data_IF_566912308131
#
_entry.id   IF_566912308131
#
_cell.length_a   1.000
_cell.length_b   1.000
_cell.length_c   1.000
_cell.angle_alpha   90.00
_cell.angle_beta   90.00
_cell.angle_gamma   90.00
#
_symmetry.space_group_name_H-M   'P 1'
#
loop_
_entity.id
_entity.type
_entity.pdbx_description
1 polymer ?
#
# COMPACT_ATOMS: atom_id res chain seq x y z
N UNK A 1 -24.69 35.29 38.14
CA UNK A 1 -24.27 34.38 39.49
C UNK A 1 -25.48 32.75 39.17
N UNK A 2 -26.72 33.90 38.83
CA UNK A 2 -28.22 32.98 39.10
C UNK A 2 -28.27 32.11 37.74
N UNK A 3 -27.78 32.36 36.34
CA UNK A 3 -27.11 31.19 35.32
C UNK A 3 -26.81 30.32 35.54
N UNK A 4 -25.72 30.32 36.18
CA UNK A 4 -24.76 28.81 36.96
C UNK A 4 -25.70 28.28 38.22
N UNK A 5 -26.05 29.00 38.62
CA UNK A 5 -27.20 27.88 40.09
C UNK A 5 -27.85 27.03 39.16
N UNK A 6 -28.81 27.98 38.35
CA UNK A 6 -30.07 27.03 37.25
C UNK A 6 -28.98 25.98 36.54
N UNK A 7 -28.00 26.00 36.01
CA UNK A 7 -27.08 25.08 35.30
C UNK A 7 -26.31 23.80 36.45
N UNK A 8 -26.10 24.24 37.91
CA UNK A 8 -25.84 23.28 38.64
C UNK A 8 -26.63 22.82 39.17
N UNK A 9 -27.83 23.14 39.23
CA UNK A 9 -28.86 22.25 40.07
C UNK A 9 -29.64 21.36 38.87
N UNK A 10 -30.00 22.14 37.64
CA UNK A 10 -30.31 20.97 36.54
C UNK A 10 -29.26 19.90 36.36
N UNK A 11 -27.70 20.13 36.46
CA UNK A 11 -26.82 19.11 36.57
C UNK A 11 -27.07 18.31 37.29
N UNK A 12 -27.10 18.41 38.51
CA UNK A 12 -27.33 17.51 39.35
C UNK A 12 -28.17 16.92 39.57
N UNK A 13 -29.94 16.81 38.74
CA UNK A 13 -30.30 16.12 38.39
C UNK A 13 -30.26 15.24 37.26
N UNK A 14 -28.79 14.96 36.85
CA UNK A 14 -28.33 14.55 35.61
C UNK A 14 -28.89 14.84 34.37
N UNK A 15 -29.48 15.79 34.25
CA UNK A 15 -30.24 16.16 33.02
C UNK A 15 -28.68 16.69 31.78
N UNK A 16 -28.45 16.42 30.99
CA UNK A 16 -27.41 16.81 29.79
C UNK A 16 -27.52 18.26 29.23
N UNK A 17 -26.17 18.12 29.26
CA UNK A 17 -25.86 19.63 28.78
C UNK A 17 -26.52 20.28 27.28
N UNK A 18 -26.75 19.56 26.57
CA UNK A 18 -27.46 19.75 25.63
C UNK A 18 -28.86 19.95 25.87
N UNK A 19 -29.73 19.08 26.63
CA UNK A 19 -30.97 19.51 26.83
C UNK A 19 -31.15 21.05 27.90
N UNK A 20 -30.08 21.09 28.83
CA UNK A 20 -30.23 22.36 29.21
C UNK A 20 -29.89 23.57 28.79
N UNK A 21 -29.75 23.34 27.10
CA UNK A 21 -29.33 24.43 26.26
C UNK A 21 -30.76 24.50 25.59
N UNK A 22 -30.79 23.56 24.90
CA UNK A 22 -32.10 23.63 24.80
C UNK A 22 -33.09 24.07 25.14
N UNK A 23 -33.51 23.87 26.32
CA UNK A 23 -34.50 24.47 27.56
C UNK A 23 -33.87 25.78 28.22
N UNK A 24 -32.90 26.74 27.67
CA UNK A 24 -32.00 27.99 27.65
C UNK A 24 -32.51 28.74 26.52
N UNK A 25 -32.47 28.10 25.18
CA UNK A 25 -32.67 28.41 24.01
C UNK A 25 -34.40 28.80 24.12
N UNK A 26 -35.01 28.32 24.16
CA UNK A 26 -36.28 28.56 24.55
C UNK A 26 -37.10 27.31 23.66
N UNK A 27 -36.12 26.16 23.77
CA UNK A 27 -36.45 25.40 21.82
C UNK A 27 -37.12 24.18 22.69
N UNK A 28 -37.16 23.84 23.66
CA UNK A 28 -37.98 22.53 24.73
C UNK A 28 -38.28 23.48 26.05
N UNK A 29 -39.70 23.04 26.64
CA UNK A 29 -40.10 23.79 27.82
C UNK A 29 -38.96 22.84 28.62
N UNK A 30 -39.25 23.02 30.01
CA UNK A 30 -38.37 23.01 31.09
C UNK A 30 -39.71 21.71 31.47
N UNK A 31 -40.47 22.25 31.86
CA UNK A 31 -41.59 20.84 32.63
C UNK A 31 -41.10 19.68 31.38
N UNK A 32 -41.53 19.95 30.26
CA UNK A 32 -41.63 18.50 29.63
C UNK A 32 -39.97 17.89 29.34
N UNK A 33 -39.23 18.41 29.94
CA UNK A 33 -38.18 18.13 29.87
C UNK A 33 -37.90 17.32 31.11
N UNK A 34 -38.46 17.70 32.04
CA UNK A 34 -38.07 16.90 33.33
C UNK A 34 -38.96 15.66 33.37
N UNK A 35 -39.97 16.03 32.25
CA UNK A 35 -41.51 15.09 32.76
C UNK A 35 -40.53 13.20 32.21
N UNK A 36 -39.62 13.96 30.48
CA UNK A 36 -38.74 12.85 30.12
C UNK A 36 -37.91 12.36 31.12
N UNK A 37 -37.31 13.26 32.11
CA UNK A 37 -35.90 12.71 32.80
C UNK A 37 -36.84 11.92 33.82
N UNK A 38 -37.86 12.15 34.51
CA UNK A 38 -38.67 11.31 34.95
C UNK A 38 -38.71 10.00 34.78
N UNK A 39 -39.44 10.11 33.64
CA UNK A 39 -40.04 8.66 32.86
C UNK A 39 -38.46 8.06 32.79
N UNK A 40 -37.56 8.25 32.89
CA UNK A 40 -36.39 7.43 32.25
C UNK A 40 -35.32 7.19 33.35
N UNK A 41 -35.74 8.05 34.60
CA UNK A 41 -35.31 7.97 36.17
C UNK A 41 -36.32 6.41 36.71
N UNK A 42 -37.67 6.49 36.39
CA UNK A 42 -38.36 5.10 36.58
C UNK A 42 -37.98 4.07 35.93
N UNK A 43 -37.28 4.23 34.87
CA UNK A 43 -37.03 3.32 34.00
C UNK A 43 -35.82 2.27 34.51
N UNK A 44 -35.36 3.68 34.63
CA UNK A 44 -33.37 3.40 35.72
C UNK A 44 -33.76 2.51 36.81
N UNK A 45 -34.81 2.61 37.82
CA UNK A 45 -34.98 2.12 38.89
C UNK A 45 -35.36 0.81 38.47
N UNK A 46 -36.11 0.69 37.72
CA UNK A 46 -37.26 -0.51 37.65
C UNK A 46 -35.94 -2.03 37.13
N UNK A 47 -34.78 -0.94 36.14
CA UNK A 47 -33.85 -1.90 36.02
C UNK A 47 -32.91 -2.31 36.67
N UNK A 48 -32.48 -1.08 38.21
CA UNK A 48 -31.69 -2.18 39.26
C UNK A 48 -32.55 -2.88 39.87
N UNK A 49 -33.88 -2.69 39.91
CA UNK A 49 -34.16 -3.44 40.93
C UNK A 49 -34.60 -4.83 40.61
N UNK A 50 -34.59 -5.17 39.43
CA UNK A 50 -34.28 -5.94 38.27
C UNK A 50 -33.27 -6.74 38.47
N UNK A 51 -31.82 -6.07 38.41
CA UNK A 51 -30.62 -6.39 38.52
C UNK A 51 -30.38 -6.96 40.12
N UNK A 52 -30.64 -6.19 41.03
CA UNK A 52 -30.93 -6.64 42.32
C UNK A 52 -31.87 -7.88 42.84
N UNK A 53 -32.96 -8.08 42.38
CA UNK A 53 -33.60 -9.41 42.23
C UNK A 53 -32.51 -11.15 42.03
N UNK A 54 -31.76 -10.71 40.56
CA UNK A 54 -31.27 -11.30 39.81
C UNK A 54 -29.75 -11.51 40.54
N UNK A 55 -29.12 -10.43 41.40
CA UNK A 55 -27.86 -11.17 41.74
C UNK A 55 -28.05 -12.03 43.07
N UNK A 56 -29.16 -11.76 43.58
CA UNK A 56 -29.94 -12.18 44.84
C UNK A 56 -29.82 -13.40 44.87
N UNK A 57 -30.76 -14.11 43.45
CA UNK A 57 -30.94 -15.12 43.10
C UNK A 57 -29.69 -16.18 42.33
N UNK A 58 -28.52 -15.43 42.04
CA UNK A 58 -26.80 -16.04 41.15
C UNK A 58 -26.37 -16.08 43.27
N UNK A 59 -26.95 -15.25 44.02
CA UNK A 59 -25.79 -15.53 45.13
C UNK A 59 -26.55 -16.26 46.02
N UNK A 60 -28.09 -16.08 45.58
CA UNK A 60 -28.40 -17.47 46.90
C UNK A 60 -28.07 -18.99 46.75
N UNK A 61 -28.07 -19.02 44.98
CA UNK A 61 -27.90 -20.40 44.30
C UNK A 61 -26.41 -20.99 44.55
N UNK A 62 -25.54 -19.79 45.15
CA UNK A 62 -24.12 -20.00 45.60
C UNK A 62 -23.11 -20.05 44.21
N UNK A 63 -23.02 -19.59 43.27
CA UNK A 63 -22.73 -19.57 41.49
C UNK A 63 -21.08 -19.52 41.50
N UNK A 64 -20.92 -20.13 41.05
CA UNK A 64 -19.30 -19.94 40.71
C UNK A 64 -19.30 -19.58 39.23
N UNK A 65 -17.95 -18.97 38.83
CA UNK A 65 -17.77 -18.18 37.61
C UNK A 65 -17.71 -19.37 36.67
N UNK A 66 -17.03 -20.54 36.94
CA UNK A 66 -16.96 -21.62 35.88
C UNK A 66 -18.18 -22.60 35.34
N UNK A 67 -19.20 -22.24 36.69
CA UNK A 67 -20.35 -23.32 36.68
C UNK A 67 -21.78 -22.70 35.95
N UNK A 68 -21.40 -21.17 35.77
CA UNK A 68 -22.81 -20.17 35.83
C UNK A 68 -23.23 -20.86 34.44
N UNK A 69 -24.67 -21.05 34.23
CA UNK A 69 -25.00 -21.02 33.10
C UNK A 69 -25.74 -19.75 32.76
N UNK A 70 -24.99 -19.20 31.66
CA UNK A 70 -25.68 -17.67 31.26
C UNK A 70 -26.75 -17.33 30.77
N UNK A 71 -27.32 -18.87 30.11
CA UNK A 71 -28.81 -18.79 29.75
C UNK A 71 -29.75 -18.75 30.01
N UNK A 72 -29.50 -19.43 31.43
CA UNK A 72 -31.14 -20.26 32.30
C UNK A 72 -31.05 -18.79 32.93
N UNK A 73 -30.17 -17.26 33.72
CA UNK A 73 -30.31 -16.51 33.99
C UNK A 73 -30.46 -15.53 33.40
N UNK A 74 -30.20 -15.56 32.29
CA UNK A 74 -30.91 -14.34 30.93
C UNK A 74 -32.30 -14.42 30.74
N UNK A 75 -32.71 -15.96 30.24
CA UNK A 75 -34.13 -16.23 30.10
C UNK A 75 -34.83 -15.48 31.23
N UNK A 76 -34.36 -15.80 32.75
CA UNK A 76 -35.08 -15.40 33.73
C UNK A 76 -35.35 -13.70 33.70
N UNK A 77 -33.93 -13.30 33.30
CA UNK A 77 -34.21 -11.89 33.27
C UNK A 77 -34.94 -11.27 32.13
N UNK A 78 -35.62 -11.78 31.13
CA UNK A 78 -36.41 -11.82 29.86
C UNK A 78 -37.75 -11.79 30.59
N UNK A 79 -38.15 -13.03 31.48
CA UNK A 79 -39.37 -13.19 32.24
C UNK A 79 -39.51 -11.89 33.08
N UNK A 80 -38.76 -11.53 33.88
CA UNK A 80 -38.75 -10.58 34.69
C UNK A 80 -39.21 -9.10 34.19
N UNK A 81 -38.69 -8.93 32.74
CA UNK A 81 -38.67 -8.10 32.14
C UNK A 81 -40.04 -7.49 31.09
N UNK A 82 -40.78 -8.94 30.89
CA UNK A 82 -41.94 -9.41 30.60
C UNK A 82 -43.32 -8.80 31.08
N UNK A 83 -42.79 -9.11 32.25
CA UNK A 83 -43.81 -8.70 33.37
C UNK A 83 -44.12 -7.56 33.74
N UNK A 84 -43.13 -6.23 33.81
CA UNK A 84 -43.01 -5.43 34.28
C UNK A 84 -43.04 -4.26 33.04
N UNK A 85 -43.19 -4.41 31.64
CA UNK A 85 -42.88 -3.82 30.59
C UNK A 85 -41.69 -2.58 30.32
N UNK A 86 -40.46 -3.27 31.30
CA UNK A 86 -39.27 -2.82 31.24
C UNK A 86 -38.42 -3.01 30.26
N UNK A 87 -37.88 -2.46 29.36
CA UNK A 87 -37.00 -2.47 28.35
C UNK A 87 -35.32 -2.97 28.84
N UNK A 88 -35.22 -3.84 29.40
CA UNK A 88 -33.70 -3.99 28.58
C UNK A 88 -32.78 -3.36 28.24
N UNK A 89 -31.71 -2.39 28.28
CA UNK A 89 -31.17 -1.81 27.23
C UNK A 89 -30.02 -3.04 27.18
N UNK A 90 -30.01 -3.55 26.06
CA UNK A 90 -28.96 -4.96 25.72
C UNK A 90 -27.68 -4.25 26.21
N UNK A 91 -27.07 -4.69 27.02
CA UNK A 91 -25.89 -4.73 27.22
C UNK A 91 -24.62 -4.16 26.02
N UNK A 92 -24.63 -2.89 26.31
CA UNK A 92 -24.06 -2.60 24.64
C UNK A 92 -22.33 -2.64 25.25
N UNK A 93 -21.62 -3.42 24.54
CA UNK A 93 -20.33 -4.09 24.62
C UNK A 93 -19.34 -2.49 24.93
N UNK A 94 -18.41 -2.79 25.90
CA UNK A 94 -17.76 -1.69 26.40
C UNK A 94 -16.94 -1.18 25.20
N UNK A 95 -16.81 0.21 24.55
CA UNK A 95 -16.41 0.65 24.00
C UNK A 95 -15.15 1.33 24.17
N UNK A 96 -13.74 0.39 23.49
CA UNK A 96 -12.59 0.64 23.53
C UNK A 96 -12.33 1.78 23.62
N UNK A 97 -11.67 2.63 24.45
CA UNK A 97 -10.31 4.00 24.42
C UNK A 97 -9.10 3.91 23.95
N UNK A 98 -8.62 3.28 22.29
CA UNK A 98 -7.82 2.67 22.37
C UNK A 98 -7.05 3.55 20.88
N UNK A 99 -6.99 4.75 20.84
CA UNK A 99 -6.86 5.71 19.19
C UNK A 99 -5.29 5.15 19.01
N UNK A 100 -4.99 4.76 19.46
CA UNK A 100 -3.11 4.76 18.71
C UNK A 100 -3.29 3.18 18.52
N UNK A 101 -3.72 2.17 18.66
CA UNK A 101 -3.63 1.08 18.39
C UNK A 101 -4.48 0.82 17.00
N UNK A 102 -5.98 2.09 16.57
CA UNK A 102 -6.23 1.98 15.75
C UNK A 102 -5.61 2.66 14.78
N UNK A 103 -4.87 3.60 14.85
CA UNK A 103 -4.01 3.98 14.25
C UNK A 103 -2.63 3.28 13.76
N UNK A 104 -2.06 2.49 14.88
CA UNK A 104 -1.26 1.51 14.18
C UNK A 104 -2.01 0.27 13.31
N UNK A 105 -3.37 -0.25 13.68
CA UNK A 105 -3.59 -1.20 12.75
C UNK A 105 -4.01 -0.44 11.35
N UNK A 106 -4.40 0.75 10.81
CA UNK A 106 -4.59 1.45 9.88
C UNK A 106 -3.25 1.40 9.27
N UNK A 107 -2.29 1.63 9.33
CA UNK A 107 -1.02 2.02 8.81
C UNK A 107 -0.60 0.44 8.49
N UNK A 108 -0.66 -0.39 9.15
CA UNK A 108 -0.65 -1.54 8.80
C UNK A 108 -1.27 -2.32 7.90
N UNK A 109 -2.46 -2.45 7.76
CA UNK A 109 -3.34 -2.32 7.21
C UNK A 109 -2.65 -1.89 5.77
N UNK A 110 -2.85 -0.35 5.22
CA UNK A 110 -2.16 0.20 4.40
C UNK A 110 -0.67 -0.41 3.62
N UNK A 111 -0.12 -1.03 4.92
CA UNK A 111 1.17 -1.48 4.03
C UNK A 111 1.19 -2.73 3.89
N UNK A 112 0.31 -3.60 4.32
CA UNK A 112 0.10 -4.82 4.05
C UNK A 112 -0.77 -4.77 2.69
N UNK A 113 -1.54 -4.06 2.57
CA UNK A 113 -2.60 -3.83 0.79
C UNK A 113 -1.38 -3.49 -0.46
N UNK A 114 -0.41 -2.38 0.26
CA UNK A 114 0.46 -1.67 -0.74
C UNK A 114 1.30 -2.78 -1.04
N UNK A 115 2.01 -3.80 -0.30
CA UNK A 115 3.00 -4.74 -0.23
C UNK A 115 2.28 -5.28 -1.31
N UNK A 116 1.16 -6.32 -1.08
CA UNK A 116 0.57 -7.15 -1.92
C UNK A 116 0.52 -6.65 -3.37
N UNK A 117 -0.26 -5.86 -3.23
CA UNK A 117 -0.58 -4.95 -5.10
C UNK A 117 0.83 -4.79 -5.43
N UNK A 118 1.93 -5.08 -4.92
CA UNK A 118 3.12 -4.74 -5.19
C UNK A 118 3.93 -6.03 -5.91
N UNK A 119 3.22 -6.99 -4.83
CA UNK A 119 3.41 -8.55 -5.09
C UNK A 119 2.73 -9.20 -6.68
N UNK A 120 1.66 -8.51 -6.71
CA UNK A 120 0.69 -8.65 -7.62
C UNK A 120 1.60 -7.90 -9.01
N UNK A 121 1.80 -7.28 -8.99
CA UNK A 121 2.04 -6.29 -10.07
C UNK A 121 3.29 -6.96 -10.37
N UNK A 122 4.36 -7.49 -9.36
CA UNK A 122 5.71 -8.49 -9.87
C UNK A 122 5.60 -9.40 -10.93
N UNK A 123 4.76 -10.31 -9.87
CA UNK A 123 4.45 -11.89 -10.21
C UNK A 123 3.11 -12.18 -11.45
N UNK A 124 2.01 -11.15 -11.42
CA UNK A 124 1.24 -11.44 -12.26
C UNK A 124 1.20 -10.64 -13.32
N UNK A 125 1.54 -9.12 -13.35
CA UNK A 125 0.45 -8.04 -14.31
C UNK A 125 2.44 -8.02 -15.65
N UNK A 126 3.50 -8.58 -14.89
CA UNK A 126 4.38 -8.60 -15.49
C UNK A 126 4.63 -6.95 -16.22
N UNK A 127 4.24 -6.12 -14.66
CA UNK A 127 4.63 -4.86 -14.75
C UNK A 127 4.71 -3.60 -15.96
N UNK A 128 3.79 -4.19 -17.09
CA UNK A 128 4.13 -2.91 -18.05
C UNK A 128 2.71 -2.03 -18.07
N UNK A 129 1.66 -2.40 -17.25
CA UNK A 129 0.71 -1.21 -17.70
C UNK A 129 0.36 -0.13 -15.98
N UNK A 130 0.70 -0.68 -15.41
CA UNK A 130 0.30 -0.07 -14.09
C UNK A 130 1.28 1.34 -13.63
N UNK A 131 2.89 1.31 -13.74
CA UNK A 131 3.33 2.42 -13.27
C UNK A 131 3.78 3.87 -13.91
N UNK A 132 3.62 3.74 -14.97
CA UNK A 132 3.77 5.09 -16.37
C UNK A 132 3.39 6.34 -15.81
N UNK A 133 2.36 6.17 -14.71
CA UNK A 133 1.47 7.16 -13.89
C UNK A 133 2.04 7.18 -12.44
N UNK A 134 3.18 8.06 -11.90
CA UNK A 134 3.55 7.80 -10.08
C UNK A 134 2.58 7.82 -8.91
N UNK A 135 1.17 8.44 -9.65
CA UNK A 135 -0.05 8.57 -9.36
C UNK A 135 -1.34 7.34 -8.92
N UNK A 136 -1.28 6.32 -9.76
CA UNK A 136 -2.12 5.54 -10.32
C UNK A 136 -2.08 4.56 -8.88
N UNK A 137 -1.05 4.05 -7.90
CA UNK A 137 -1.50 3.42 -6.93
C UNK A 137 -2.11 3.57 -5.95
N UNK A 138 -2.02 5.09 -5.32
CA UNK A 138 -2.99 4.61 -4.43
C UNK A 138 -4.53 4.61 -4.65
N UNK A 139 -5.31 5.24 -5.73
CA UNK A 139 -6.60 4.97 -6.04
C UNK A 139 -7.16 3.70 -6.18
N UNK A 140 -5.93 3.37 -7.22
CA UNK A 140 -6.16 1.70 -6.93
C UNK A 140 -5.92 0.96 -5.82
N UNK A 141 -5.41 1.02 -5.05
CA UNK A 141 -4.94 0.41 -3.57
C UNK A 141 -6.23 1.07 -2.61
N UNK A 142 -6.86 2.25 -3.09
CA UNK A 142 -8.10 2.49 -1.70
C UNK A 142 -9.06 1.50 -2.71
N UNK A 143 -9.63 1.66 -3.73
CA UNK A 143 -10.44 0.41 -4.57
C UNK A 143 -10.29 -0.65 -3.62
N UNK A 144 -9.33 -1.22 -4.16
CA UNK A 144 -8.79 -2.87 -3.28
C UNK A 144 -9.35 -2.56 -2.16
N UNK A 145 -8.82 -2.02 -1.30
CA UNK A 145 -9.52 -1.60 -0.20
C UNK A 145 -10.56 -1.62 0.53
N UNK A 146 -11.29 -0.57 -0.18
CA UNK A 146 -13.06 -0.47 -0.27
C UNK A 146 -14.03 -2.04 -0.55
N UNK A 147 -13.32 -2.84 -1.33
CA UNK A 147 -14.09 -4.54 -1.59
C UNK A 147 -13.25 -5.80 -0.35
N UNK A 148 -11.97 -5.07 -0.28
CA UNK A 148 -11.35 -6.44 0.44
C UNK A 148 -11.60 -6.25 1.81
N UNK A 149 -11.50 -5.58 2.10
CA UNK A 149 -11.77 -5.02 3.82
C UNK A 149 -13.03 -5.40 4.37
N UNK A 150 -13.92 -4.80 3.72
CA UNK A 150 -15.43 -5.53 4.23
C UNK A 150 -15.55 -7.18 3.99
N UNK A 151 -14.77 -8.15 2.98
CA UNK A 151 -14.93 -9.23 3.28
C UNK A 151 -13.96 -9.84 4.32
N UNK A 152 -12.67 -9.09 5.08
CA UNK A 152 -12.36 -9.57 6.16
C UNK A 152 -13.28 -9.49 7.61
N UNK A 153 -13.53 -7.90 7.59
CA UNK A 153 -14.99 -8.05 8.17
C UNK A 153 -15.63 -8.61 8.47
N UNK A 154 -16.53 -9.22 7.71
CA UNK A 154 -17.59 -10.21 7.16
C UNK A 154 -17.23 -11.64 7.72
N UNK A 155 -15.88 -11.74 7.35
CA UNK A 155 -15.68 -13.18 7.50
C UNK A 155 -14.82 -13.74 8.92
N UNK A 156 -14.11 -12.80 9.02
CA UNK A 156 -13.09 -12.77 10.45
C UNK A 156 -13.62 -11.41 11.52
N UNK A 157 -14.36 -10.66 11.30
CA UNK A 157 -14.47 -10.16 11.94
C UNK A 157 -13.10 -8.40 12.64
N UNK A 158 -12.30 -8.83 11.69
CA UNK A 158 -11.15 -8.13 11.93
C UNK A 158 -10.32 -8.23 10.76
N UNK A 159 -9.64 -6.99 10.36
CA UNK A 159 -8.38 -6.76 9.05
C UNK A 159 -7.36 -7.51 9.99
N UNK A 160 -6.65 -7.87 9.01
CA UNK A 160 -4.89 -7.93 9.52
C UNK A 160 -4.50 -6.83 10.47
N UNK A 161 -4.39 -5.73 10.22
CA UNK A 161 -3.95 -4.68 10.98
C UNK A 161 -4.41 -5.01 12.52
N UNK A 162 -6.05 -4.59 12.37
CA UNK A 162 -6.89 -4.65 13.39
C UNK A 162 -6.68 -6.32 14.61
N UNK A 163 -6.41 -7.05 13.79
CA UNK A 163 -5.96 -8.40 14.24
C UNK A 163 -4.65 -8.58 15.01
N UNK A 164 -3.55 -8.17 14.08
CA UNK A 164 -2.34 -8.16 14.78
C UNK A 164 -2.52 -7.21 16.46
N UNK A 165 -3.09 -5.88 16.60
CA UNK A 165 -3.09 -5.17 17.82
C UNK A 165 -4.37 -5.28 18.22
N UNK A 166 -4.79 -6.89 18.09
CA UNK A 166 -5.83 -7.32 19.44
C UNK A 166 -7.00 -6.77 19.27
N UNK A 167 -7.61 -6.10 17.95
CA UNK A 167 -8.99 -5.44 17.98
C UNK A 167 -9.94 -6.00 16.80
N UNK A 168 -11.34 -6.29 17.24
CA UNK A 168 -12.39 -6.58 16.31
C UNK A 168 -13.48 -5.53 16.34
N UNK A 169 -14.05 -5.52 15.51
CA UNK A 169 -15.30 -5.04 14.74
C UNK A 169 -16.71 -5.82 15.04
N UNK A 170 -17.31 -5.72 15.74
CA UNK A 170 -19.15 -5.84 15.81
C UNK A 170 -20.02 -5.15 15.64
N UNK A 171 -21.09 -5.63 15.47
CA UNK A 171 -22.77 -4.86 15.92
C UNK A 171 -22.59 -4.81 17.45
N UNK A 172 -23.84 -4.13 17.46
CA UNK A 172 -23.70 -3.71 19.06
C UNK A 172 -24.72 -5.09 19.48
N UNK A 173 -24.86 -6.43 18.92
CA UNK A 173 -25.45 -7.74 19.42
C UNK A 173 -23.74 -8.57 19.53
N UNK A 174 -22.78 -8.32 19.10
CA UNK A 174 -21.46 -9.27 18.90
C UNK A 174 -21.95 -10.02 17.95
N UNK A 175 -22.34 -9.45 16.84
CA UNK A 175 -22.45 -10.37 15.59
C UNK A 175 -21.04 -9.46 14.57
N UNK A 176 -20.77 -10.83 13.11
CA UNK A 176 -19.81 -10.23 12.86
C UNK A 176 -20.87 -9.35 11.92
N UNK A 177 -19.98 -7.96 11.39
CA UNK A 177 -20.93 -7.35 10.22
C UNK A 177 -21.14 -8.00 8.83
N UNK A 178 -22.59 -7.83 8.60
CA UNK A 178 -22.98 -8.23 7.17
C UNK A 178 -22.08 -7.43 5.80
N UNK A 179 -21.83 -8.20 4.99
CA UNK A 179 -20.94 -7.39 4.08
C UNK A 179 -21.37 -5.78 3.82
N UNK A 180 -22.83 -5.50 3.56
CA UNK A 180 -23.34 -4.74 3.12
C UNK A 180 -22.72 -3.54 4.38
N UNK A 181 -22.74 -3.32 5.66
CA UNK A 181 -22.55 -3.08 7.12
C UNK A 181 -21.41 -2.96 6.72
N UNK A 182 -20.53 -3.42 6.44
CA UNK A 182 -19.12 -3.54 6.45
C UNK A 182 -18.49 -2.48 5.05
N UNK A 183 -19.22 -2.19 4.25
CA UNK A 183 -18.81 -1.99 2.91
C UNK A 183 -19.51 -0.43 3.41
N UNK A 184 -20.78 -0.22 3.64
CA UNK A 184 -21.20 1.20 4.35
C UNK A 184 -20.06 1.81 4.82
N UNK A 185 -19.49 0.70 5.62
CA UNK A 185 -18.70 1.59 7.11
C UNK A 185 -17.00 1.74 6.40
N UNK A 186 -16.74 0.85 5.82
CA UNK A 186 -15.31 1.08 5.10
C UNK A 186 -15.69 1.90 3.75
N UNK A 187 -16.35 2.47 3.21
CA UNK A 187 -16.60 3.57 2.08
C UNK A 187 -17.18 4.82 3.04
N UNK A 188 -17.90 5.28 4.51
CA UNK A 188 -17.82 6.22 5.44
C UNK A 188 -16.64 6.31 5.49
N UNK A 189 -15.41 5.82 6.19
CA UNK A 189 -14.54 5.84 6.57
C UNK A 189 -13.29 6.09 5.57
N UNK A 190 -13.33 5.86 4.27
CA UNK A 190 -12.45 6.08 3.12
C UNK A 190 -12.84 7.51 2.82
N UNK A 191 -14.29 7.65 2.67
CA UNK A 191 -14.37 8.97 1.52
C UNK A 191 -14.10 10.42 2.74
N UNK A 192 -15.29 10.47 4.00
CA UNK A 192 -14.65 11.24 4.98
C UNK A 192 -13.10 11.06 5.16
N UNK A 193 -12.00 10.29 5.07
CA UNK A 193 -11.00 10.53 5.59
C UNK A 193 -9.80 10.44 4.21
N UNK A 194 -10.45 10.65 3.02
CA UNK A 194 -9.59 10.45 1.99
C UNK A 194 -8.71 11.57 1.57
N UNK A 195 -9.44 13.09 2.41
CA UNK A 195 -8.38 13.86 2.57
C UNK A 195 -7.36 13.83 3.74
N UNK A 196 -7.25 12.81 4.52
CA UNK A 196 -6.92 12.71 6.03
C UNK A 196 -6.87 11.09 6.77
N UNK A 197 -6.48 10.66 5.68
CA UNK A 197 -5.93 9.77 5.97
C UNK A 197 -3.88 9.61 6.58
N UNK A 198 -3.63 10.42 7.34
CA UNK A 198 -2.89 10.77 8.41
C UNK A 198 -3.31 11.23 9.35
N UNK A 199 -2.32 10.95 10.63
CA UNK A 199 -2.36 11.41 12.08
C UNK A 199 -3.53 12.60 12.11
N UNK A 200 -3.15 13.13 11.30
CA UNK A 200 -3.34 14.77 11.43
C UNK A 200 -5.13 15.09 11.76
N UNK A 201 -5.64 13.91 10.98
CA UNK A 201 -7.30 13.83 11.43
C UNK A 201 -7.70 13.69 13.05
N UNK A 202 -7.41 13.04 13.20
CA UNK A 202 -7.10 12.72 14.79
C UNK A 202 -6.76 13.79 15.74
N UNK A 203 -5.78 14.63 15.00
CA UNK A 203 -5.58 15.56 15.64
C UNK A 203 -6.28 16.62 15.86
N UNK A 204 -7.49 16.80 14.56
CA UNK A 204 -8.31 18.20 14.95
C UNK A 204 -9.57 17.67 15.35
N UNK A 205 -9.58 16.15 15.30
CA UNK A 205 -11.00 15.71 15.67
C UNK A 205 -10.90 15.30 17.15
N UNK A 206 -9.61 15.23 17.57
CA UNK A 206 -9.85 14.74 18.98
C UNK A 206 -10.51 15.13 20.22
N UNK A 207 -10.86 16.31 19.92
CA UNK A 207 -12.05 17.26 20.94
C UNK A 207 -13.20 16.48 20.45
N UNK A 208 -13.77 16.17 19.20
CA UNK A 208 -15.27 15.76 19.08
C UNK A 208 -15.01 14.17 19.88
N UNK A 209 -14.11 13.23 19.09
CA UNK A 209 -13.86 12.02 20.01
C UNK A 209 -13.67 12.29 21.22
N UNK A 210 -13.28 12.96 22.25
CA UNK A 210 -13.27 13.21 23.35
C UNK A 210 -14.84 12.93 23.85
N UNK A 211 -15.54 13.96 23.27
CA UNK A 211 -17.14 14.09 23.99
C UNK A 211 -17.90 13.29 23.50
N UNK A 212 -18.13 12.66 22.09
CA UNK A 212 -18.50 11.38 21.71
C UNK A 212 -18.00 10.00 21.64
N UNK A 213 -16.99 9.72 21.79
CA UNK A 213 -16.47 8.58 21.97
C UNK A 213 -16.57 7.60 20.70
N UNK A 214 -17.27 8.35 19.74
CA UNK A 214 -17.25 7.68 18.61
C UNK A 214 -16.80 8.35 17.10
N UNK A 215 -16.16 7.73 16.50
CA UNK A 215 -16.20 8.22 14.94
C UNK A 215 -17.47 8.05 14.09
N UNK A 216 -17.61 9.31 13.27
CA UNK A 216 -18.85 9.15 12.51
C UNK A 216 -18.97 8.01 11.64
N UNK A 217 -18.43 7.13 11.28
CA UNK A 217 -18.39 5.85 10.54
C UNK A 217 -18.52 4.37 11.85
N UNK A 218 -18.58 4.55 13.23
CA UNK A 218 -18.96 3.58 14.36
C UNK A 218 -20.50 3.94 14.24
N UNK A 219 -21.22 4.59 14.19
CA UNK A 219 -22.35 4.83 14.87
C UNK A 219 -23.33 3.58 14.38
N UNK A 220 -23.31 2.36 13.82
CA UNK A 220 -23.68 1.09 14.06
C UNK A 220 -22.88 -0.26 14.05
N UNK A 221 -21.54 0.28 14.75
CA UNK A 221 -20.30 -0.79 15.23
C UNK A 221 -19.83 -0.41 16.01
N UNK A 222 -19.55 -1.27 16.99
CA UNK A 222 -18.62 -2.13 17.74
C UNK A 222 -16.94 -2.38 18.36
N UNK A 223 -16.21 -1.74 18.18
CA UNK A 223 -14.73 -2.09 18.27
C UNK A 223 -14.25 -2.69 19.83
N UNK A 224 -13.87 -3.44 19.41
CA UNK A 224 -13.58 -5.00 20.37
C UNK A 224 -11.99 -4.77 21.24
N UNK A 225 -11.85 -4.98 22.10
CA UNK A 225 -10.52 -5.52 22.16
C UNK A 225 -10.62 -6.72 22.88
N UNK A 226 -10.02 -7.40 21.97
CA UNK A 226 -9.76 -9.15 22.07
C UNK A 226 -8.95 -9.68 23.46
N UNK A 227 -7.95 -9.38 23.39
CA UNK A 227 -6.48 -9.42 24.27
C UNK A 227 -5.67 -7.88 24.04
N UNK A 228 -4.85 -8.12 25.17
CA UNK A 228 -3.69 -7.31 25.24
C UNK A 228 -2.33 -7.99 25.29
N UNK A 229 -2.07 -9.12 25.07
CA UNK A 229 -0.77 -10.13 24.98
C UNK A 229 -0.03 -9.43 24.13
N UNK A 230 1.31 -9.43 24.96
CA UNK A 230 2.44 -8.25 24.69
C UNK A 230 3.41 -9.01 23.90
N UNK A 231 3.74 -9.98 23.33
CA UNK A 231 3.66 -11.01 22.00
C UNK A 231 3.06 -10.35 20.58
N UNK A 232 1.85 -9.77 20.26
CA UNK A 232 1.20 -8.94 19.70
C UNK A 232 2.48 -7.63 18.91
N UNK A 233 3.19 -7.36 20.17
CA UNK A 233 3.92 -5.99 19.58
C UNK A 233 4.80 -6.52 19.02
N UNK A 234 5.36 -7.47 19.20
CA UNK A 234 6.69 -8.48 18.74
C UNK A 234 6.43 -8.96 17.22
N UNK A 235 5.44 -9.11 16.86
CA UNK A 235 4.93 -10.07 15.48
C UNK A 235 4.33 -8.62 14.42
N UNK A 236 4.20 -7.41 15.11
CA UNK A 236 3.48 -6.17 14.38
C UNK A 236 5.04 -5.81 14.34
N UNK A 237 5.79 -5.95 14.88
CA UNK A 237 7.00 -4.96 14.57
C UNK A 237 7.93 -6.39 13.66
N UNK A 238 8.16 -7.10 13.45
CA UNK A 238 8.87 -7.93 12.53
C UNK A 238 7.98 -8.17 11.37
N UNK A 239 6.48 -8.41 11.23
CA UNK A 239 6.17 -8.15 9.73
C UNK A 239 6.27 -6.82 9.34
N UNK A 240 6.32 -5.65 10.11
CA UNK A 240 6.59 -4.25 9.48
C UNK A 240 7.94 -4.76 9.15
N UNK A 241 9.15 -5.23 9.39
CA UNK A 241 10.18 -5.04 9.22
C UNK A 241 9.96 -6.21 7.79
N UNK A 242 9.66 -7.20 7.90
CA UNK A 242 9.52 -8.16 6.75
C UNK A 242 8.87 -7.31 5.54
N UNK A 243 7.71 -6.70 5.70
CA UNK A 243 6.61 -6.22 4.24
C UNK A 243 8.39 -4.93 3.91
N UNK A 244 8.95 -4.30 5.32
CA UNK A 244 9.85 -2.99 4.66
C UNK A 244 10.84 -4.10 3.49
N UNK A 245 10.94 -5.05 3.90
CA UNK A 245 12.67 -6.03 3.16
C UNK A 245 11.66 -6.46 1.91
N UNK A 246 10.53 -6.73 2.20
CA UNK A 246 9.66 -6.89 0.62
C UNK A 246 9.76 -5.96 -0.45
N UNK A 247 9.32 -4.88 0.35
CA UNK A 247 9.04 -3.24 -0.92
C UNK A 247 10.85 -2.83 -1.36
N UNK A 248 11.64 -3.45 -0.37
CA UNK A 248 13.00 -3.41 -0.95
C UNK A 248 13.42 -4.38 -1.81
N UNK A 249 13.57 -5.82 -1.67
CA UNK A 249 14.00 -6.97 -2.21
C UNK A 249 13.19 -7.44 -3.07
N UNK A 250 11.89 -6.93 -3.46
CA UNK A 250 11.15 -7.66 -4.70
C UNK A 250 11.28 -6.63 -5.87
N UNK A 251 11.45 -5.27 -6.22
CA UNK A 251 11.98 -4.56 -7.17
C UNK A 251 13.48 -4.42 -7.36
N UNK A 252 14.10 -4.85 -6.52
CA UNK A 252 15.81 -5.12 -6.65
C UNK A 252 15.69 -6.51 -7.56
N UNK A 253 15.23 -7.72 -6.96
CA UNK A 253 15.38 -8.90 -8.01
C UNK A 253 14.01 -8.49 -9.13
N UNK A 254 13.75 -7.67 -9.26
CA UNK A 254 12.98 -7.30 -10.65
C UNK A 254 13.70 -7.39 -11.66
N UNK A 255 14.77 -6.06 -11.60
CA UNK A 255 15.59 -5.51 -12.12
C UNK A 255 16.92 -6.71 -12.54
N UNK A 256 16.89 -7.66 -11.80
CA UNK A 256 18.22 -8.71 -12.06
C UNK A 256 18.16 -9.98 -13.50
N UNK A 257 18.70 -10.09 -14.15
CA UNK A 257 18.73 -10.96 -15.25
C UNK A 257 18.03 -12.26 -14.61
N UNK A 258 17.16 -12.79 -15.89
CA UNK A 258 16.72 -14.31 -15.56
C UNK A 258 17.31 -15.68 -15.52
N UNK A 259 18.23 -15.49 -16.63
CA UNK A 259 18.81 -16.21 -17.03
C UNK A 259 20.31 -15.89 -16.04
N UNK A 260 20.99 -16.81 -15.86
CA UNK A 260 22.55 -16.54 -15.72
C UNK A 260 23.59 -17.77 -16.03
N UNK A 261 24.52 -17.15 -15.59
CA UNK A 261 26.15 -18.20 -16.34
C UNK A 261 26.02 -18.11 -17.52
N UNK A 262 26.00 -18.95 -18.78
CA UNK A 262 26.59 -18.65 -19.89
C UNK A 262 25.64 -18.83 -20.57
N UNK A 263 25.28 -17.76 -21.41
CA UNK A 263 24.38 -18.03 -22.48
C UNK A 263 24.16 -17.62 -23.34
N UNK A 264 22.94 -18.54 -23.56
CA UNK A 264 22.83 -18.54 -25.53
C UNK A 264 22.05 -16.87 -25.51
N UNK A 265 21.96 -16.79 -27.28
CA UNK A 265 21.46 -15.57 -27.79
C UNK A 265 20.47 -15.00 -27.09
N UNK A 266 19.12 -16.15 -27.15
CA UNK A 266 17.59 -16.00 -26.89
C UNK A 266 17.87 -15.80 -25.18
N UNK A 267 18.61 -16.37 -24.57
CA UNK A 267 18.41 -16.18 -22.80
C UNK A 267 19.20 -14.81 -22.91
N UNK A 268 20.09 -14.22 -23.44
CA UNK A 268 20.90 -12.70 -23.06
C UNK A 268 19.21 -12.22 -23.93
N UNK A 269 18.89 -11.93 -25.14
CA UNK A 269 17.16 -11.13 -25.74
C UNK A 269 16.48 -11.12 -24.56
N UNK A 270 16.24 -12.43 -24.24
CA UNK A 270 15.04 -13.17 -22.90
C UNK A 270 15.73 -11.50 -21.97
N UNK A 271 16.98 -11.64 -21.06
CA UNK A 271 17.37 -10.98 -20.00
C UNK A 271 17.21 -9.36 -20.21
N UNK A 272 17.54 -8.89 -21.66
CA UNK A 272 17.66 -7.45 -21.89
C UNK A 272 16.58 -7.26 -22.19
N UNK A 273 15.21 -8.11 -22.94
CA UNK A 273 14.04 -7.69 -23.14
C UNK A 273 12.88 -7.00 -21.42
N UNK A 274 13.36 -8.15 -20.69
CA UNK A 274 13.11 -7.80 -19.11
C UNK A 274 13.73 -6.33 -18.51
N UNK A 275 14.76 -6.35 -18.88
CA UNK A 275 15.37 -5.06 -18.22
C UNK A 275 14.74 -3.84 -18.97
N UNK A 276 14.57 -3.89 -20.12
CA UNK A 276 14.00 -2.76 -21.20
C UNK A 276 12.69 -2.66 -20.98
N UNK A 277 11.85 -3.57 -20.75
CA UNK A 277 10.98 -3.59 -20.10
C UNK A 277 10.30 -2.52 -18.86
N UNK A 278 11.44 -3.27 -18.20
CA UNK A 278 11.22 -2.60 -16.22
C UNK A 278 11.41 -0.84 -16.63
N UNK A 279 12.81 -0.75 -17.59
CA UNK A 279 12.94 0.76 -17.23
C UNK A 279 12.39 1.71 -18.15
N UNK A 280 11.63 0.92 -19.53
CA UNK A 280 11.05 1.65 -20.41
C UNK A 280 9.48 1.75 -20.16
N UNK A 281 9.06 2.00 -19.19
CA UNK A 281 7.12 1.15 -18.92
C UNK A 281 6.48 2.42 -19.98
N UNK A 282 6.80 3.29 -20.57
CA UNK A 282 6.32 4.06 -21.30
C UNK A 282 5.77 3.56 -22.81
N UNK A 283 6.78 2.60 -23.35
CA UNK A 283 6.45 2.06 -24.66
C UNK A 283 7.88 2.61 -25.49
N UNK A 284 8.81 3.10 -25.03
CA UNK A 284 9.67 3.50 -25.48
C UNK A 284 10.79 2.47 -25.41
N UNK A 285 11.04 1.64 -24.79
CA UNK A 285 11.78 0.52 -24.58
C UNK A 285 12.25 -0.17 -26.07
N UNK A 286 13.36 -0.79 -26.47
CA UNK A 286 14.03 -1.00 -27.90
C UNK A 286 14.10 -2.49 -26.84
N UNK A 287 13.61 -3.78 -28.26
CA UNK A 287 13.78 -4.84 -27.45
C UNK A 287 14.53 -5.62 -29.00
N UNK A 288 15.02 -7.36 -28.48
CA UNK A 288 15.68 -8.08 -29.31
C UNK A 288 15.02 -8.94 -29.54
N UNK A 289 14.91 -9.42 -30.75
CA UNK A 289 14.38 -10.95 -31.12
C UNK A 289 14.88 -12.15 -30.57
N UNK A 290 14.60 -13.35 -31.20
CA UNK A 290 15.31 -14.44 -30.36
C UNK A 290 16.57 -14.66 -30.98
N UNK A 291 16.62 -14.10 -32.08
CA UNK A 291 18.08 -14.00 -32.83
C UNK A 291 18.90 -13.23 -32.10
N UNK A 292 18.77 -12.72 -31.23
CA UNK A 292 19.36 -11.24 -30.37
C UNK A 292 19.63 -9.88 -31.68
N UNK A 293 18.85 -9.69 -32.44
CA UNK A 293 18.41 -8.86 -33.13
C UNK A 293 17.38 -7.38 -33.07
N UNK A 294 17.90 -6.21 -33.18
CA UNK A 294 16.79 -5.32 -32.88
C UNK A 294 15.19 -5.24 -33.61
N UNK A 295 14.59 -5.29 -32.85
CA UNK A 295 13.01 -5.56 -33.05
C UNK A 295 12.43 -4.59 -32.91
N UNK A 296 11.26 -3.69 -33.40
CA UNK A 296 10.09 -2.65 -33.23
C UNK A 296 9.32 -3.27 -32.32
N UNK A 297 9.18 -2.35 -31.08
CA UNK A 297 8.48 -2.77 -30.43
C UNK A 297 7.22 -3.03 -30.96
N UNK A 298 6.74 -4.38 -30.61
CA UNK A 298 5.04 -4.39 -30.80
C UNK A 298 3.88 -3.41 -30.38
N UNK A 299 3.18 -2.65 -31.07
CA UNK A 299 2.15 -1.61 -30.70
C UNK A 299 1.71 -1.85 -29.32
N UNK A 300 1.79 -1.58 -28.30
CA UNK A 300 1.47 -1.73 -26.78
C UNK A 300 0.18 -0.59 -27.35
N UNK A 301 -0.86 -1.25 -26.85
CA UNK A 301 -1.99 -0.28 -27.01
C UNK A 301 -1.85 0.28 -25.44
N UNK A 302 -1.75 1.36 -25.40
CA UNK A 302 -1.57 2.35 -24.42
C UNK A 302 -2.99 2.80 -24.22
N UNK A 303 -3.62 2.53 -22.91
CA UNK A 303 -4.64 2.90 -22.64
C UNK A 303 -4.65 4.69 -23.27
N UNK A 304 -4.06 5.39 -23.27
CA UNK A 304 -4.04 7.34 -23.51
C UNK A 304 -3.34 7.13 -25.08
N UNK A 305 -3.76 6.72 -25.89
CA UNK A 305 -3.57 7.48 -27.78
C UNK A 305 -1.85 6.98 -27.95
N UNK A 306 -1.87 6.34 -29.08
CA UNK A 306 -0.72 6.43 -30.22
C UNK A 306 -0.11 7.21 -29.92
N UNK A 307 1.15 7.25 -29.16
CA UNK A 307 2.45 7.53 -29.82
C UNK A 307 3.05 6.58 -30.33
N UNK A 308 3.03 6.61 -32.20
CA UNK A 308 3.66 6.22 -32.82
C UNK A 308 4.73 6.53 -32.58
N UNK A 309 5.75 6.58 -31.67
CA UNK A 309 7.43 6.66 -31.53
C UNK A 309 8.07 5.59 -32.45
N UNK A 310 8.27 5.81 -34.18
CA UNK A 310 8.84 5.02 -35.01
C UNK A 310 10.23 5.05 -33.95
N UNK A 311 10.32 3.75 -33.54
CA UNK A 311 12.21 3.37 -33.39
C UNK A 311 12.46 3.21 -34.45
N UNK A 312 13.63 4.08 -34.89
CA UNK A 312 14.46 3.32 -36.38
C UNK A 312 15.71 2.46 -35.48
N UNK A 313 15.30 0.91 -36.17
CA UNK A 313 15.92 0.70 -35.60
C UNK A 313 17.13 0.03 -36.42
N UNK A 314 17.40 0.65 -37.22
CA UNK A 314 18.46 0.16 -38.56
C UNK A 314 19.77 1.17 -38.01
N UNK A 315 19.97 1.56 -36.56
CA UNK A 315 20.36 2.58 -36.06
C UNK A 315 21.18 1.66 -34.83
N UNK A 316 20.81 0.75 -34.90
CA UNK A 316 21.55 -0.33 -33.87
C UNK A 316 21.55 -1.89 -34.33
N UNK A 317 22.63 -2.61 -34.06
CA UNK A 317 23.18 -4.06 -34.75
C UNK A 317 24.29 -4.49 -34.03
N UNK A 318 23.94 -5.61 -33.81
CA UNK A 318 24.62 -6.67 -32.49
C UNK A 318 25.25 -7.81 -33.21
N UNK A 319 26.54 -7.77 -33.10
CA UNK A 319 27.08 -8.68 -33.56
C UNK A 319 27.39 -9.69 -32.05
N UNK A 320 27.47 -11.10 -32.50
CA UNK A 320 27.84 -12.07 -31.69
C UNK A 320 28.86 -13.15 -31.41
N UNK A 321 29.80 -13.93 -31.17
CA UNK A 321 30.82 -14.37 -31.19
C UNK A 321 30.00 -15.40 -30.22
N UNK A 322 30.30 -17.12 -30.57
CA UNK A 322 29.70 -17.73 -29.87
C UNK A 322 30.63 -19.21 -30.01
N UNK A 323 30.21 -19.91 -28.61
CA UNK A 323 31.76 -21.24 -28.64
C UNK A 323 30.55 -22.18 -28.19
N UNK A 324 30.16 -23.40 -28.45
CA UNK A 324 29.42 -24.32 -28.36
C UNK A 324 27.85 -23.60 -27.83
N UNK A 325 27.54 -22.95 -28.92
CA UNK A 325 26.21 -21.94 -28.47
C UNK A 325 26.25 -21.34 -27.48
N UNK A 326 27.16 -20.98 -26.81
CA UNK A 326 26.94 -19.99 -26.22
C UNK A 326 28.12 -18.29 -26.49
N UNK A 327 27.29 -17.09 -26.01
CA UNK A 327 27.56 -16.14 -26.40
C UNK A 327 29.02 -15.93 -25.23
N UNK A 328 30.40 -15.99 -26.24
CA UNK A 328 31.70 -15.66 -26.01
C UNK A 328 32.04 -13.87 -26.25
N UNK A 329 31.29 -13.16 -26.66
CA UNK A 329 31.52 -11.79 -27.31
C UNK A 329 30.27 -11.04 -28.23
N UNK A 330 29.80 -10.18 -27.36
CA UNK A 330 28.83 -9.12 -27.96
C UNK A 330 29.35 -7.91 -28.26
N UNK A 331 29.07 -7.30 -29.56
CA UNK A 331 29.55 -6.14 -29.95
C UNK A 331 28.45 -5.30 -30.41
N UNK A 332 27.63 -4.50 -29.54
CA UNK A 332 26.73 -3.31 -30.29
C UNK A 332 27.41 -2.16 -30.74
N UNK A 333 27.07 -1.70 -32.18
CA UNK A 333 27.14 -0.78 -32.67
C UNK A 333 25.37 0.04 -32.75
N UNK A 334 25.80 1.41 -32.64
CA UNK A 334 24.71 2.46 -32.46
C UNK A 334 25.41 3.14 -33.40
N UNK A 335 24.85 3.37 -34.24
CA UNK A 335 25.07 4.63 -35.29
C UNK A 335 23.65 6.34 -35.18
N UNK A 336 24.17 7.27 -35.55
CA UNK A 336 23.13 8.03 -35.34
C UNK A 336 23.61 9.43 -36.58
N UNK A 337 22.99 9.97 -37.19
CA UNK A 337 22.66 10.80 -38.08
C UNK A 337 21.61 12.30 -37.42
N UNK A 338 22.21 13.26 -37.23
CA UNK A 338 22.19 14.56 -36.79
C UNK A 338 21.10 14.36 -35.93
N UNK A 339 21.19 15.41 -35.00
CA UNK A 339 20.05 16.48 -33.73
C UNK A 339 19.69 15.89 -32.24
N UNK A 340 19.86 14.33 -32.51
CA UNK A 340 19.54 13.68 -31.01
C UNK A 340 20.74 12.70 -30.63
N UNK A 341 21.81 13.18 -29.87
CA UNK A 341 22.63 12.71 -29.71
C UNK A 341 22.07 12.04 -28.06
N UNK A 342 22.03 10.60 -28.06
CA UNK A 342 21.64 9.91 -27.27
C UNK A 342 22.81 9.34 -26.23
N UNK A 343 23.73 8.84 -27.06
CA UNK A 343 25.38 8.30 -26.98
C UNK A 343 24.40 6.99 -26.44
N UNK A 344 23.68 6.23 -26.80
CA UNK A 344 22.97 4.94 -26.67
C UNK A 344 23.65 4.61 -24.97
N UNK A 345 23.96 5.10 -24.50
CA UNK A 345 23.64 5.25 -22.68
C UNK A 345 23.31 4.41 -22.33
N UNK A 346 21.92 4.39 -22.43
CA UNK A 346 20.26 3.49 -22.23
C UNK A 346 20.36 1.79 -22.63
N UNK A 347 20.85 1.66 -23.75
CA UNK A 347 21.39 0.39 -24.32
C UNK A 347 22.61 -0.42 -24.10
N UNK A 348 23.27 0.50 -23.96
CA UNK A 348 25.28 -0.12 -23.38
C UNK A 348 24.73 -0.33 -21.93
N UNK A 349 24.21 0.10 -21.14
CA UNK A 349 23.50 -0.45 -19.82
C UNK A 349 22.58 -1.49 -19.37
N UNK A 350 21.74 -1.12 -20.35
CA UNK A 350 21.22 -2.83 -20.15
C UNK A 350 21.42 -3.81 -20.59
N UNK A 351 22.61 -3.60 -21.88
CA UNK A 351 23.23 -4.85 -22.48
C UNK A 351 24.03 -5.03 -21.64
N UNK A 352 24.85 -4.42 -20.36
CA UNK A 352 25.83 -4.44 -19.65
C UNK A 352 25.34 -5.54 -18.54
N UNK A 353 24.35 -5.13 -18.14
CA UNK A 353 22.93 -5.51 -17.19
C UNK A 353 22.66 -6.97 -17.56
N UNK A 354 22.27 -7.19 -19.13
CA UNK A 354 21.86 -8.40 -19.52
C UNK A 354 23.15 -9.66 -19.41
N UNK A 355 24.28 -9.12 -19.88
CA UNK A 355 25.08 -10.27 -19.99
C UNK A 355 26.09 -10.16 -19.14
N UNK A 356 26.60 -9.14 -18.10
CA UNK A 356 27.31 -8.88 -17.44
C UNK A 356 26.73 -9.20 -16.20
N UNK A 357 25.55 -8.67 -15.61
CA UNK A 357 25.04 -9.24 -14.50
C UNK A 357 24.55 -10.23 -14.19
N UNK A 358 24.43 -10.98 -15.73
CA UNK A 358 24.19 -13.25 -15.69
C UNK A 358 25.27 -13.92 -14.73
N UNK A 359 26.61 -12.95 -14.92
CA UNK A 359 28.21 -13.74 -14.65
C UNK A 359 27.86 -13.45 -12.96
N UNK A 360 27.76 -12.06 -12.90
CA UNK A 360 27.94 -11.21 -11.63
C UNK A 360 26.58 -11.91 -10.21
N UNK A 361 27.37 -11.91 -9.24
CA UNK A 361 26.10 -11.52 -8.51
C UNK A 361 25.48 -10.41 -7.68
N UNK A 362 24.26 -10.83 -7.79
CA UNK A 362 23.19 -9.09 -7.55
C UNK A 362 24.07 -8.30 -6.37
N UNK A 363 24.77 -8.74 -5.01
CA UNK A 363 25.24 -7.62 -4.58
C UNK A 363 26.96 -7.31 -4.72
N UNK A 364 27.27 -7.47 -5.93
CA UNK A 364 28.99 -7.19 -6.44
C UNK A 364 28.56 -5.91 -6.09
N UNK A 365 29.37 -5.33 -5.44
CA UNK A 365 29.70 -3.66 -5.46
C UNK A 365 30.23 -3.10 -6.53
N UNK A 366 31.07 -4.02 -7.27
CA UNK A 366 31.91 -3.65 -8.53
C UNK A 366 31.26 -3.60 -9.30
N UNK A 367 30.16 -4.56 -10.29
CA UNK A 367 28.99 -4.27 -10.76
C UNK A 367 28.14 -2.97 -10.87
N UNK A 368 27.53 -2.90 -9.93
CA UNK A 368 27.32 -1.34 -9.86
C UNK A 368 27.96 0.15 -9.72
N UNK A 369 29.22 -0.48 -9.87
CA UNK A 369 30.42 0.77 -9.60
C UNK A 369 30.44 0.99 -11.21
N UNK A 370 30.64 -0.27 -11.92
CA UNK A 370 30.98 0.01 -13.53
C UNK A 370 29.14 0.12 -13.97
N UNK A 371 28.22 -0.16 -13.91
CA UNK A 371 27.34 0.55 -14.37
C UNK A 371 27.08 2.19 -14.29
N UNK A 372 27.63 2.96 -12.93
CA UNK A 372 27.46 4.16 -12.84
C UNK A 372 28.72 4.35 -13.78
N UNK A 373 29.64 4.16 -13.82
CA UNK A 373 30.98 4.55 -14.89
C UNK A 373 30.17 4.32 -16.24
N UNK A 374 29.73 3.04 -16.76
CA UNK A 374 29.15 3.41 -18.28
C UNK A 374 28.02 4.23 -18.44
N UNK A 375 27.71 4.75 -17.33
CA UNK A 375 26.50 5.62 -17.08
C UNK A 375 27.20 7.28 -17.45
N UNK A 376 27.87 7.64 -16.68
CA UNK A 376 28.94 8.93 -17.16
C UNK A 376 29.24 8.72 -18.23
N UNK A 377 30.68 8.02 -18.29
CA UNK A 377 31.10 8.57 -19.62
C UNK A 377 30.52 8.24 -21.16
N UNK A 378 29.95 7.26 -20.42
CA UNK A 378 28.60 7.13 -22.18
C UNK A 378 28.36 8.47 -22.42
N UNK A 379 27.59 9.38 -21.14
CA UNK A 379 26.78 10.70 -21.34
C UNK A 379 27.86 11.76 -21.97
N UNK A 380 29.40 11.44 -21.76
CA UNK A 380 30.58 12.60 -21.56
C UNK A 380 31.01 12.02 -22.81
N UNK A 381 30.44 11.44 -23.86
CA UNK A 381 30.94 10.55 -25.38
C UNK A 381 33.00 10.35 -24.92
N UNK A 382 32.89 9.78 -24.31
CA UNK A 382 34.23 9.13 -24.22
C UNK A 382 34.19 7.71 -24.37
N UNK A 383 35.52 7.18 -24.79
CA UNK A 383 35.99 6.00 -24.44
C UNK A 383 36.16 5.43 -23.43
N UNK A 384 35.87 4.27 -23.27
CA UNK A 384 36.11 3.29 -21.83
C UNK A 384 36.34 2.05 -21.87
N UNK A 385 37.34 1.80 -21.56
CA UNK A 385 37.63 -0.13 -20.96
C UNK A 385 37.94 -0.57 -19.71
N UNK A 386 37.11 -1.67 -19.28
CA UNK A 386 37.76 -2.13 -17.73
C UNK A 386 37.30 -3.42 -18.17
N UNK A 387 37.43 -4.41 -17.03
CA UNK A 387 37.81 -5.65 -17.13
C UNK A 387 36.61 -5.72 -15.61
N UNK A 388 35.60 -6.81 -15.36
CA UNK A 388 34.98 -7.47 -14.65
C UNK A 388 35.14 -9.04 -14.56
N UNK A 389 34.73 -10.03 -13.54
CA UNK A 389 34.77 -11.15 -14.03
C UNK A 389 35.09 -12.01 -14.89
N UNK A 390 36.05 -11.62 -15.39
CA UNK A 390 36.91 -12.55 -16.73
C UNK A 390 35.86 -11.72 -18.16
N UNK A 391 35.58 -10.68 -18.14
CA UNK A 391 34.85 -9.93 -19.07
C UNK A 391 34.99 -8.61 -19.43
N UNK A 392 36.08 -8.39 -20.25
CA UNK A 392 36.79 -6.93 -21.12
C UNK A 392 35.40 -6.15 -21.32
N UNK A 393 35.12 -5.24 -20.85
CA UNK A 393 34.62 -4.02 -21.72
C UNK A 393 34.89 -3.44 -22.09
N UNK A 394 34.81 -2.79 -23.42
CA UNK A 394 35.39 -1.63 -24.40
C UNK A 394 34.22 -0.95 -24.64
N UNK A 395 34.21 0.75 -24.83
CA UNK A 395 33.88 1.31 -25.44
C UNK A 395 34.40 2.08 -26.42
N UNK A 396 33.96 2.19 -27.66
CA UNK A 396 34.84 3.22 -28.39
C UNK A 396 33.61 3.96 -29.20
N UNK A 397 33.90 5.17 -28.94
CA UNK A 397 33.04 6.86 -29.56
C UNK A 397 34.07 7.47 -30.83
N UNK A 398 33.33 7.19 -31.88
CA UNK A 398 33.78 7.73 -33.20
C UNK A 398 32.81 8.66 -33.94
N UNK A 399 33.08 10.31 -34.04
CA UNK A 399 32.25 11.04 -34.06
C UNK A 399 32.86 12.16 -35.37
N UNK A 400 32.24 12.70 -36.06
CA UNK A 400 32.49 13.65 -37.34
C UNK A 400 31.75 14.88 -37.23
N UNK A 401 32.23 16.29 -37.93
CA UNK A 401 31.05 17.16 -38.07
C UNK A 401 30.35 17.94 -36.90
N UNK A 402 31.23 17.80 -35.21
CA UNK A 402 31.01 18.23 -34.39
C UNK A 402 32.46 18.64 -33.91
N UNK A 403 32.25 20.19 -33.26
CA UNK A 403 33.69 20.92 -32.37
C UNK A 403 33.54 20.67 -31.06
N UNK A 404 32.42 20.13 -30.85
CA UNK A 404 32.27 19.76 -29.40
C UNK A 404 30.80 18.51 -29.24
N UNK A 405 31.36 17.58 -29.21
CA UNK A 405 30.19 16.85 -28.82
C UNK A 405 29.40 16.79 -27.23
N UNK A 406 29.70 16.95 -26.65
CA UNK A 406 28.98 17.30 -25.41
C UNK A 406 28.11 18.26 -25.57
N UNK A 407 28.35 19.37 -26.03
CA UNK A 407 27.30 20.77 -26.12
C UNK A 407 27.01 20.36 -27.50
N UNK A 408 26.99 19.47 -28.10
CA UNK A 408 26.20 18.95 -29.61
C UNK A 408 26.88 20.00 -30.74
N UNK A 409 27.80 21.25 -30.48
CA UNK A 409 28.31 22.34 -31.07
C UNK A 409 29.00 21.19 -33.21
N UNK A 410 27.92 22.20 -33.94
CA UNK A 410 28.47 21.04 -35.05
C UNK A 410 29.76 22.42 -35.96
N UNK A 411 30.48 21.70 -37.11
CA UNK A 411 30.79 22.46 -38.08
C UNK A 411 29.92 22.61 -39.14
N UNK A 412 30.10 24.06 -39.20
CA UNK A 412 29.24 24.20 -40.72
C UNK A 412 30.23 23.66 -41.76
N UNK A 413 29.34 23.22 -42.43
CA UNK A 413 29.63 22.51 -43.79
C UNK A 413 29.78 20.89 -43.85
N UNK A 414 30.67 20.60 -42.67
CA UNK A 414 30.94 19.02 -42.42
C UNK A 414 29.28 18.05 -42.18
N UNK A 415 29.40 17.04 -43.07
CA UNK A 415 28.65 15.91 -42.68
C UNK A 415 28.60 15.22 -41.15
N UNK A 416 27.87 15.48 -39.93
CA UNK A 416 27.65 14.96 -38.88
C UNK A 416 27.33 13.58 -38.73
N UNK A 417 28.45 12.62 -38.59
CA UNK A 417 28.05 11.38 -37.67
C UNK A 417 28.23 10.99 -36.53
N UNK A 418 27.89 10.41 -35.57
CA UNK A 418 27.90 9.51 -34.22
C UNK A 418 27.83 8.06 -34.33
N UNK A 419 29.01 7.39 -33.95
CA UNK A 419 28.75 5.86 -34.14
C UNK A 419 29.68 5.80 -32.57
N UNK A 420 29.09 4.73 -31.96
CA UNK A 420 29.54 4.12 -30.74
C UNK A 420 29.20 2.81 -30.92
N UNK A 421 30.67 1.87 -30.63
CA UNK A 421 30.80 0.22 -30.48
C UNK A 421 31.15 -0.19 -29.34
N UNK A 422 30.06 -0.75 -28.71
CA UNK A 422 30.63 -1.24 -27.57
C UNK A 422 30.51 -2.62 -27.22
N UNK A 423 31.59 -3.52 -26.99
CA UNK A 423 31.74 -4.75 -26.67
C UNK A 423 32.13 -5.24 -25.37
N UNK A 424 31.45 -6.71 -25.00
CA UNK A 424 31.98 -7.33 -24.05
C UNK A 424 32.44 -8.38 -24.48
N UNK A 425 33.60 -9.10 -23.90
CA UNK A 425 33.88 -10.26 -24.40
C UNK A 425 34.78 -11.33 -23.09
N UNK A 426 33.95 -12.26 -22.84
CA UNK A 426 34.52 -13.61 -22.23
C UNK A 426 36.33 -13.50 -22.60
N UNK A 427 37.17 -13.44 -21.44
CA UNK A 427 38.55 -13.76 -21.56
C UNK A 427 39.27 -14.87 -20.95
#
# INVERSE_FOLDING_TARGET
MEILQRIKLLRTLRISLEEIKAVANGQHDLVEALDAHLLTLETEKLQVEQAQKLCRLMRDDNVQYASLDAQYYLEYLQSLSAQQSAVWKADTLPKVKEPLRRIFARLFDFVFYAVVMLLVEQLVVNYQYLIGYRLYPIPVLLMIMLFVEPLFLCKWGTTPGKWIVGLSVRDYEDRKLSYEAALARTWAMLWRNLLFYVPIYYLFHKNEYKNTMYYPWEQNTVLILRDRKRWRIGLYAALCVFFLLCSIVVPYFAVWPLHHGDLTVSEYASNYNRLSRYYYQDGTGKYLDDEGQWTKTPPVQTAHGYYDIKVDVSKYHNEYELQDGKITKITFTGTEEFRKLSGFVSEMRLAFRAFVGAQCGPFSKEFHDRVAQITEQGYDYEDFSFVIDNIQVICDVTYTGYSDIQNAVEIPGEEQSFTVCFTMEKL
#
